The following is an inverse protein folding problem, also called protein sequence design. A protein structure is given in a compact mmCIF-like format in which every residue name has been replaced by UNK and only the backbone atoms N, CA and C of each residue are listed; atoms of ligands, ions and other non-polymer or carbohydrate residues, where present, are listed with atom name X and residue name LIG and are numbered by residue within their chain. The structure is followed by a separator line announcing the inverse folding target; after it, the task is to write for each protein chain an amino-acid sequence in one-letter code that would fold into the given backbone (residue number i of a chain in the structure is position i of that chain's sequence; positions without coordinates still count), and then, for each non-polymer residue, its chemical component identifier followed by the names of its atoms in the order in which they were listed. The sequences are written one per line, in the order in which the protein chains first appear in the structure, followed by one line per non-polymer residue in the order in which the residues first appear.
data_IF_926305968683
#
_entry.id   IF_926305968683
#
_cell.length_a   1.000
_cell.length_b   1.000
_cell.length_c   1.000
_cell.angle_alpha   90.00
_cell.angle_beta   90.00
_cell.angle_gamma   90.00
#
_symmetry.space_group_name_H-M   'P 1'
#
loop_
_entity.id
_entity.type
_entity.pdbx_description
1 polymer ?
#
# COMPACT_ATOMS: atom_id res chain seq x y z
N UNK A 1 -8.49 16.17 -2.19
CA UNK A 1 -8.75 17.87 -2.33
C UNK A 1 -7.40 18.70 -2.34
N UNK A 2 -7.37 19.97 -3.30
CA UNK A 2 -5.80 20.45 -3.07
C UNK A 2 -5.97 21.29 -2.36
N UNK A 3 -5.33 22.27 -1.69
CA UNK A 3 -4.79 23.30 -0.46
C UNK A 3 -6.37 24.26 -0.74
N UNK A 4 -6.71 24.93 -2.06
CA UNK A 4 -8.18 25.21 -1.87
C UNK A 4 -9.90 24.70 -1.53
N UNK A 5 -9.20 23.49 -1.54
CA UNK A 5 -10.43 22.38 -1.09
C UNK A 5 -10.82 21.59 -2.59
N UNK A 6 -10.26 22.42 -3.76
CA UNK A 6 -11.12 21.63 -5.02
C UNK A 6 -10.89 20.09 -5.22
N UNK A 7 -11.52 19.51 -6.01
CA UNK A 7 -11.40 17.83 -6.47
C UNK A 7 -10.17 18.12 -7.08
N UNK A 8 -8.91 16.79 -6.19
CA UNK A 8 -8.00 16.80 -7.78
C UNK A 8 -8.12 15.27 -8.06
N UNK A 9 -7.93 14.92 -9.40
CA UNK A 9 -7.83 13.72 -10.20
C UNK A 9 -6.39 13.65 -10.49
N UNK A 10 -5.42 12.52 -10.21
CA UNK A 10 -3.98 12.32 -10.22
C UNK A 10 -4.11 10.78 -11.35
N UNK A 11 -3.34 11.43 -12.34
CA UNK A 11 -3.23 10.05 -13.88
C UNK A 11 -1.77 10.01 -14.05
N UNK A 12 -1.75 8.91 -14.14
CA UNK A 12 -0.25 8.70 -13.87
C UNK A 12 0.44 7.27 -14.42
N UNK A 13 1.72 7.03 -14.19
CA UNK A 13 2.21 5.67 -14.76
C UNK A 13 2.79 4.96 -13.72
N UNK A 14 2.71 3.59 -13.42
CA UNK A 14 3.88 3.10 -12.03
C UNK A 14 5.08 3.11 -13.00
N UNK A 15 6.55 2.89 -12.84
CA UNK A 15 7.72 2.11 -13.14
C UNK A 15 6.97 0.53 -12.88
N UNK A 16 7.85 -0.59 -13.49
CA UNK A 16 8.16 -1.74 -12.83
C UNK A 16 9.10 -1.72 -11.40
N UNK A 17 9.18 -3.01 -10.97
CA UNK A 17 10.41 -3.62 -10.08
C UNK A 17 11.25 -2.51 -10.38
N UNK A 18 11.69 -1.52 -9.63
CA UNK A 18 13.84 -1.16 -9.76
C UNK A 18 14.78 -2.21 -10.35
N UNK A 19 14.80 -3.35 -9.73
CA UNK A 19 15.65 -4.41 -10.06
C UNK A 19 16.06 -4.79 -11.09
N UNK A 20 14.79 -5.04 -11.79
CA UNK A 20 14.56 -5.47 -13.01
C UNK A 20 14.60 -4.49 -14.28
N UNK A 21 14.30 -3.28 -14.21
CA UNK A 21 14.03 -2.29 -14.62
C UNK A 21 14.60 -0.66 -14.50
N UNK A 22 15.58 -0.91 -14.00
CA UNK A 22 16.24 0.39 -13.87
C UNK A 22 17.03 0.92 -14.59
N UNK A 23 16.99 0.71 -15.54
CA UNK A 23 17.13 1.29 -17.18
C UNK A 23 16.21 2.40 -17.06
N UNK A 24 14.90 2.69 -16.67
CA UNK A 24 13.80 3.72 -16.42
C UNK A 24 13.68 4.76 -15.31
N UNK A 25 14.41 4.16 -14.49
CA UNK A 25 14.28 4.85 -13.10
C UNK A 25 15.48 6.62 -13.63
N UNK A 26 15.49 7.11 -14.32
CA UNK A 26 16.20 8.52 -15.00
C UNK A 26 15.17 9.61 -15.16
N UNK A 27 15.54 10.97 -14.73
CA UNK A 27 14.94 12.03 -14.88
C UNK A 27 14.44 12.13 -16.47
N UNK A 28 14.93 11.80 -17.20
CA UNK A 28 14.21 11.74 -18.78
C UNK A 28 13.29 11.03 -19.11
N UNK A 29 12.90 9.76 -18.22
CA UNK A 29 11.91 9.35 -18.39
C UNK A 29 10.64 9.90 -17.70
N UNK A 30 10.71 10.67 -16.84
CA UNK A 30 9.49 11.47 -16.06
C UNK A 30 9.59 12.52 -16.67
N UNK A 31 10.63 13.20 -17.58
CA UNK A 31 9.92 14.59 -18.38
C UNK A 31 9.68 13.64 -19.73
N UNK A 32 9.55 12.42 -20.08
CA UNK A 32 9.18 11.98 -21.37
C UNK A 32 7.62 11.72 -21.00
N UNK A 33 7.52 11.58 -19.35
CA UNK A 33 5.91 10.93 -19.13
C UNK A 33 4.85 12.35 -18.99
N UNK A 34 5.90 13.25 -18.40
CA UNK A 34 5.34 14.23 -17.79
C UNK A 34 4.77 15.13 -19.10
N UNK A 35 5.60 15.69 -20.41
CA UNK A 35 5.89 16.45 -21.13
C UNK A 35 4.77 15.58 -22.37
N UNK A 36 5.02 14.35 -22.51
CA UNK A 36 4.41 13.86 -23.78
C UNK A 36 3.62 12.89 -23.39
N UNK A 37 2.84 12.31 -22.58
CA UNK A 37 2.12 11.62 -21.98
C UNK A 37 1.19 12.30 -21.30
N UNK A 38 1.54 13.34 -20.41
CA UNK A 38 0.86 14.28 -19.82
C UNK A 38 0.24 14.06 -18.43
N UNK A 39 1.06 12.98 -18.03
CA UNK A 39 1.49 12.38 -16.52
C UNK A 39 1.69 13.53 -15.31
N UNK A 40 0.30 13.59 -14.22
CA UNK A 40 0.35 14.49 -13.44
C UNK A 40 0.77 13.55 -11.73
N UNK A 41 0.80 12.64 -12.28
CA UNK A 41 1.69 11.74 -10.84
C UNK A 41 2.44 10.36 -11.89
N UNK A 42 3.83 10.18 -11.05
CA UNK A 42 4.39 8.80 -11.48
C UNK A 42 4.29 8.05 -10.26
N UNK A 43 4.53 6.52 -10.42
CA UNK A 43 4.93 5.67 -9.39
C UNK A 43 6.07 5.21 -9.28
N UNK A 44 7.30 5.76 -8.29
CA UNK A 44 8.10 4.28 -8.32
C UNK A 44 8.74 3.21 -7.01
N UNK A 45 7.89 2.28 -8.19
CA UNK A 45 8.11 0.83 -7.47
C UNK A 45 9.25 0.07 -7.11
N UNK A 46 9.54 0.55 -5.64
CA UNK A 46 11.14 0.10 -5.11
C UNK A 46 10.73 -1.49 -4.85
N UNK A 47 11.08 -2.27 -5.61
CA UNK A 47 10.93 -3.90 -5.39
C UNK A 47 11.78 -4.01 -4.34
N UNK A 48 11.66 -4.93 -2.96
CA UNK A 48 11.90 -5.25 -1.68
C UNK A 48 12.64 -6.51 -1.67
N UNK A 49 11.94 -8.20 -2.16
CA UNK A 49 12.21 -8.82 -1.87
C UNK A 49 13.51 -9.71 -3.01
N UNK A 50 12.68 -9.36 -4.46
CA UNK A 50 13.53 -10.63 -5.37
C UNK A 50 15.18 -10.32 -5.14
N UNK A 51 15.90 -10.79 -6.26
CA UNK A 51 17.00 -10.78 -6.31
C UNK A 51 17.53 -9.59 -6.90
N UNK A 52 19.11 -8.64 -6.07
CA UNK A 52 18.98 -7.31 -7.10
C UNK A 52 18.34 -6.20 -5.76
N UNK A 53 16.78 -6.70 -5.29
CA UNK A 53 16.14 -6.03 -4.51
C UNK A 53 16.46 -5.13 -3.39
N UNK A 54 15.75 -4.30 -2.80
CA UNK A 54 15.99 -3.34 -1.73
C UNK A 54 16.80 -4.43 -0.56
N UNK A 55 16.42 -5.54 -0.05
CA UNK A 55 16.93 -6.09 0.76
C UNK A 55 18.58 -6.76 0.34
N UNK A 56 18.67 -7.10 -0.61
CA UNK A 56 19.91 -7.59 -1.29
C UNK A 56 20.99 -6.26 -1.28
N UNK A 57 20.15 -5.21 -1.58
CA UNK A 57 21.30 -4.17 -2.48
C UNK A 57 20.39 -2.78 -2.43
N UNK A 58 20.48 -2.06 -0.26
CA UNK A 58 19.35 -0.97 -0.85
C UNK A 58 19.94 -0.15 -1.21
N UNK A 59 21.27 0.57 -1.83
CA UNK A 59 21.92 1.64 -2.43
C UNK A 59 21.50 1.42 -3.85
N UNK A 60 21.34 0.76 -4.45
CA UNK A 60 20.66 0.33 -5.47
C UNK A 60 19.31 1.43 -5.59
N UNK A 61 18.53 0.67 -4.73
CA UNK A 61 17.02 0.92 -4.89
C UNK A 61 16.98 2.28 -4.31
N UNK A 62 17.51 2.49 -3.06
CA UNK A 62 17.15 4.11 -3.10
C UNK A 62 18.02 5.10 -3.97
N UNK A 63 18.75 4.81 -4.87
CA UNK A 63 19.09 5.36 -5.49
C UNK A 63 18.28 5.63 -6.71
N UNK A 64 17.74 4.44 -7.20
CA UNK A 64 16.92 4.70 -8.74
C UNK A 64 15.48 5.36 -8.06
N UNK A 65 14.40 4.82 -6.73
CA UNK A 65 13.72 6.10 -6.37
C UNK A 65 14.34 7.36 -6.38
N UNK A 66 14.95 7.86 -5.39
CA UNK A 66 15.91 9.08 -5.85
C UNK A 66 15.72 9.96 -6.77
N UNK A 67 16.15 9.53 -8.18
CA UNK A 67 16.32 10.03 -9.48
C UNK A 67 14.87 10.44 -9.94
N UNK A 68 14.07 9.19 -9.44
CA UNK A 68 12.32 9.36 -10.12
C UNK A 68 11.78 10.30 -9.07
N UNK A 69 12.33 10.41 -7.93
CA UNK A 69 11.52 11.78 -6.73
C UNK A 69 12.13 12.92 -7.21
N UNK A 70 12.92 13.37 -7.42
CA UNK A 70 13.80 14.52 -7.47
C UNK A 70 13.70 14.81 -8.63
N UNK A 71 13.20 14.11 -10.25
CA UNK A 71 12.90 14.46 -10.98
C UNK A 71 11.58 14.99 -11.56
N UNK A 72 10.63 14.30 -10.35
CA UNK A 72 9.30 14.54 -10.03
C UNK A 72 8.78 15.43 -9.30
N UNK A 73 9.77 15.93 -8.61
CA UNK A 73 9.59 17.10 -8.08
C UNK A 73 10.00 18.26 -9.10
N UNK A 74 11.32 17.90 -9.61
CA UNK A 74 11.46 19.17 -10.75
C UNK A 74 11.11 19.44 -11.82
N UNK A 75 9.64 18.21 -12.45
CA UNK A 75 9.18 18.35 -13.25
C UNK A 75 7.52 18.76 -12.87
N UNK A 76 7.89 19.35 -11.82
CA UNK A 76 6.09 19.61 -10.82
C UNK A 76 4.72 18.82 -10.72
N UNK A 77 5.59 17.57 -10.91
CA UNK A 77 4.43 16.48 -10.92
C UNK A 77 4.41 15.43 -9.41
N UNK A 78 3.13 14.85 -9.07
CA UNK A 78 3.20 13.96 -7.63
C UNK A 78 4.01 12.72 -8.10
N UNK A 79 4.92 12.42 -6.92
CA UNK A 79 5.43 10.85 -7.18
C UNK A 79 5.12 10.08 -5.69
N UNK A 80 4.59 8.87 -6.02
CA UNK A 80 4.35 7.70 -5.17
C UNK A 80 5.62 7.19 -4.73
N UNK A 81 6.18 6.78 -3.62
CA UNK A 81 6.78 6.11 -3.37
C UNK A 81 6.58 4.69 -2.78
N UNK A 82 6.74 3.67 -3.70
CA UNK A 82 5.83 2.40 -3.55
C UNK A 82 7.02 1.38 -2.28
N UNK A 83 6.64 1.37 -1.58
CA UNK A 83 7.24 -0.30 -0.37
C UNK A 83 6.67 -1.43 -1.65
N UNK A 84 7.43 -1.52 -2.69
CA UNK A 84 6.78 -2.97 -3.65
C UNK A 84 7.17 -3.93 -2.74
N UNK A 85 6.29 -4.27 -2.31
CA UNK A 85 6.92 -5.93 -1.23
C UNK A 85 5.19 -6.71 -1.44
N UNK A 86 5.62 -8.36 -1.31
CA UNK A 86 4.51 -8.98 -0.76
C UNK A 86 4.06 -9.23 0.32
N UNK A 87 5.46 -9.14 1.56
CA UNK A 87 5.84 -9.67 2.62
C UNK A 87 5.68 -8.76 3.53
N UNK A 88 5.37 -9.25 4.92
CA UNK A 88 5.71 -7.93 6.17
C UNK A 88 6.79 -8.12 6.37
N UNK A 89 7.45 -6.74 5.88
CA UNK A 89 9.11 -6.13 6.35
C UNK A 89 8.96 -4.83 7.45
N UNK A 90 8.48 -4.92 8.02
CA UNK A 90 7.94 -4.00 9.12
C UNK A 90 8.95 -3.20 9.54
N UNK A 91 10.51 -3.70 10.02
CA UNK A 91 11.40 -2.72 10.24
C UNK A 91 12.29 -2.18 9.36
N UNK A 92 12.54 -2.99 8.10
CA UNK A 92 13.03 -2.62 6.83
C UNK A 92 12.01 -1.17 6.23
N UNK A 93 10.71 -1.40 6.59
CA UNK A 93 9.86 -0.29 6.08
C UNK A 93 9.79 0.96 6.61
N UNK A 94 10.42 0.92 7.69
CA UNK A 94 10.22 1.82 8.84
C UNK A 94 11.53 2.51 8.75
N UNK A 95 12.44 1.96 8.48
CA UNK A 95 13.86 2.52 7.93
C UNK A 95 14.32 3.16 7.22
N UNK A 96 13.95 2.46 6.02
CA UNK A 96 13.57 3.31 4.57
C UNK A 96 12.62 4.37 4.59
N UNK A 97 11.25 4.59 4.79
CA UNK A 97 10.25 5.73 5.25
C UNK A 97 10.53 6.82 5.86
N UNK A 98 11.72 6.23 7.41
CA UNK A 98 12.07 7.16 8.05
C UNK A 98 13.10 8.46 7.26
N UNK A 99 14.11 7.13 6.41
CA UNK A 99 15.36 8.25 5.39
C UNK A 99 14.33 9.24 4.50
N UNK A 100 13.43 8.68 3.72
CA UNK A 100 12.70 9.20 2.52
C UNK A 100 11.83 10.43 2.87
N UNK A 101 11.15 10.00 4.24
CA UNK A 101 10.33 11.34 5.01
C UNK A 101 11.03 12.15 5.79
N UNK A 102 12.69 12.14 6.14
CA UNK A 102 13.64 13.11 6.46
C UNK A 102 14.26 14.13 5.55
N UNK A 103 14.39 13.36 4.42
CA UNK A 103 15.27 13.98 2.88
C UNK A 103 14.05 14.68 2.20
N UNK A 104 12.51 14.18 2.02
CA UNK A 104 12.26 14.86 1.19
C UNK A 104 10.97 15.53 2.50
N UNK A 105 11.13 15.93 3.66
CA UNK A 105 10.77 16.68 4.55
C UNK A 105 10.32 18.32 3.70
N UNK A 106 8.59 18.75 3.96
CA UNK A 106 7.94 19.87 3.87
C UNK A 106 7.69 19.93 1.78
N UNK A 107 8.25 18.40 1.54
CA UNK A 107 7.61 18.80 -0.45
C UNK A 107 6.31 18.49 -0.20
N UNK A 108 5.50 18.99 -0.82
CA UNK A 108 4.43 18.33 -0.96
C UNK A 108 3.96 17.07 -2.38
N UNK A 109 4.99 17.19 -3.19
CA UNK A 109 5.05 16.38 -4.18
C UNK A 109 4.84 14.72 -3.99
N UNK A 110 5.27 14.84 -2.43
CA UNK A 110 5.37 13.22 -2.11
C UNK A 110 3.90 12.47 -1.74
N UNK A 111 3.81 10.98 -2.11
CA UNK A 111 2.81 10.40 -1.94
C UNK A 111 3.42 9.12 -1.33
N UNK A 112 3.11 8.09 0.00
CA UNK A 112 3.86 7.44 0.56
C UNK A 112 2.85 5.96 0.04
N UNK A 113 3.56 4.86 -0.28
CA UNK A 113 2.63 4.11 -0.55
C UNK A 113 3.55 2.71 0.35
N UNK A 114 3.23 2.41 1.60
CA UNK A 114 4.01 1.97 2.89
C UNK A 114 3.59 0.07 2.24
N UNK A 115 3.08 -0.21 1.69
CA UNK A 115 2.59 -2.07 1.25
C UNK A 115 2.16 -2.09 0.24
N UNK A 116 3.09 -2.45 -0.78
CA UNK A 116 2.00 -2.55 -2.55
C UNK A 116 0.89 -3.53 -2.35
N UNK A 117 1.30 -4.48 -2.06
CA UNK A 117 0.39 -5.65 -2.24
C UNK A 117 0.57 -6.69 -1.07
N UNK A 118 -0.33 -6.30 0.00
CA UNK A 118 -0.23 -7.05 1.53
C UNK A 118 -1.53 -8.74 1.08
N UNK A 119 -0.58 -9.45 0.03
CA UNK A 119 -0.93 -11.05 -0.08
C UNK A 119 -0.51 -11.98 1.15
N UNK A 120 -1.19 -12.54 1.43
CA UNK A 120 -1.17 -13.54 2.72
C UNK A 120 -0.80 -13.15 3.90
N UNK A 121 -1.17 -11.70 4.26
CA UNK A 121 -1.13 -11.38 6.24
C UNK A 121 -1.79 -12.28 6.71
N UNK A 122 -2.72 -12.81 6.14
CA UNK A 122 -3.27 -13.41 7.20
C UNK A 122 -3.35 -15.42 7.81
N UNK A 123 -2.37 -15.50 6.74
CA UNK A 123 -1.98 -16.77 6.68
C UNK A 123 -0.34 -16.29 7.26
N UNK A 124 0.18 -15.61 7.87
CA UNK A 124 1.19 -15.08 8.22
C UNK A 124 1.44 -15.79 9.75
N UNK A 125 2.43 -15.91 10.49
CA UNK A 125 2.83 -16.43 11.35
C UNK A 125 2.69 -15.05 12.82
N UNK A 126 2.07 -14.43 12.04
CA UNK A 126 1.94 -12.85 13.04
C UNK A 126 0.38 -12.86 13.12
N UNK A 127 -0.38 -13.00 14.10
CA UNK A 127 -1.54 -13.34 14.94
C UNK A 127 -2.11 -11.51 13.99
N UNK A 128 -3.24 -11.66 12.98
CA UNK A 128 -3.64 -10.12 12.62
C UNK A 128 -5.44 -10.35 12.67
N UNK A 129 -5.80 -9.60 13.42
CA UNK A 129 -7.36 -9.05 13.83
C UNK A 129 -7.78 -8.50 11.80
N UNK A 130 -9.16 -8.99 11.86
CA UNK A 130 -9.97 -8.37 10.70
C UNK A 130 -10.50 -6.97 11.17
N UNK A 131 -9.82 -6.03 10.93
CA UNK A 131 -10.31 -4.79 10.91
C UNK A 131 -11.72 -4.25 10.22
N UNK A 132 -12.30 -3.09 10.43
CA UNK A 132 -13.25 -2.45 9.38
C UNK A 132 -12.95 -2.22 8.01
N UNK A 133 -11.52 -1.45 8.22
CA UNK A 133 -11.09 -0.57 7.36
C UNK A 133 -10.51 -1.81 6.11
N UNK A 134 -10.18 -2.99 6.66
CA UNK A 134 -9.40 -4.20 5.35
C UNK A 134 -10.97 -4.93 5.38
N UNK A 135 -12.15 -4.41 5.45
CA UNK A 135 -13.80 -5.25 5.15
C UNK A 135 -13.76 -4.05 3.60
N UNK A 136 -14.22 -5.09 2.87
CA UNK A 136 -14.93 -4.45 1.21
C UNK A 136 -16.43 -4.74 0.75
N UNK A 137 -16.91 -5.95 1.89
CA UNK A 137 -17.91 -6.69 1.51
C UNK A 137 -18.67 -7.08 2.97
N UNK A 138 -20.26 -7.00 3.44
CA UNK A 138 -20.61 -8.20 4.39
C UNK A 138 -21.50 -9.24 3.73
N UNK A 139 -21.97 -10.06 4.04
CA UNK A 139 -23.42 -10.54 3.51
C UNK A 139 -23.59 -11.59 4.64
N UNK A 140 -25.04 -11.24 4.50
CA UNK A 140 -25.98 -11.90 5.65
C UNK A 140 -26.03 -10.91 6.40
N UNK A 141 -26.74 -11.94 7.78
CA UNK A 141 -27.09 -11.20 8.95
C UNK A 141 -26.39 -12.01 10.13
N UNK A 142 -26.26 -11.30 11.33
CA UNK A 142 -25.36 -12.13 12.13
C UNK A 142 -25.67 -11.05 13.53
N UNK A 143 -25.35 -11.83 14.33
CA UNK A 143 -25.17 -10.80 15.78
C UNK A 143 -24.08 -11.11 16.62
N UNK A 144 -23.27 -9.98 17.13
CA UNK A 144 -22.62 -10.00 17.73
C UNK A 144 -22.07 -11.32 18.78
N UNK A 145 -21.05 -12.17 18.94
CA UNK A 145 -20.26 -13.31 19.03
C UNK A 145 -20.73 -14.65 18.20
N UNK A 146 -21.76 -14.37 17.09
CA UNK A 146 -21.77 -15.39 16.10
C UNK A 146 -20.41 -15.80 15.05
N UNK A 147 -20.75 -16.79 14.47
CA UNK A 147 -19.44 -17.13 13.62
C UNK A 147 -19.60 -16.63 12.52
N UNK A 148 -18.73 -16.13 11.88
CA UNK A 148 -19.10 -16.09 10.13
C UNK A 148 -17.48 -16.38 9.42
N UNK A 149 -18.00 -16.53 7.89
CA UNK A 149 -17.55 -17.01 7.41
C UNK A 149 -16.53 -15.54 6.54
N UNK A 150 -15.04 -15.82 6.64
CA UNK A 150 -14.23 -14.57 6.19
C UNK A 150 -13.87 -15.59 4.60
N UNK A 151 -14.31 -14.33 3.61
CA UNK A 151 -13.79 -14.75 2.27
C UNK A 151 -13.00 -13.77 1.47
N UNK A 152 -12.10 -14.13 0.76
CA UNK A 152 -11.17 -13.65 -0.36
C UNK A 152 -11.90 -12.58 -1.13
N UNK A 153 -11.41 -12.01 -2.37
CA UNK A 153 -11.70 -10.71 -3.04
C UNK A 153 -12.08 -11.98 -3.91
N UNK A 154 -12.22 -13.33 -4.56
CA UNK A 154 -12.25 -14.43 -5.47
C UNK A 154 -14.21 -15.27 -4.97
N UNK A 155 -14.04 -14.72 -3.90
CA UNK A 155 -14.95 -15.65 -3.14
C UNK A 155 -14.65 -17.07 -2.73
N UNK A 156 -13.56 -17.44 -2.27
CA UNK A 156 -13.01 -18.54 -1.53
C UNK A 156 -13.35 -18.04 -0.23
N UNK A 157 -13.50 -19.24 0.51
CA UNK A 157 -13.45 -19.70 2.07
C UNK A 157 -12.19 -19.29 2.26
N UNK A 158 -11.54 -18.30 3.13
CA UNK A 158 -10.22 -18.60 3.60
C UNK A 158 -10.30 -18.61 5.21
N UNK A 159 -11.16 -19.04 5.89
CA UNK A 159 -11.48 -19.15 7.11
C UNK A 159 -12.60 -18.85 8.06
N UNK A 160 -13.32 -19.06 9.42
CA UNK A 160 -13.65 -18.93 9.98
C UNK A 160 -13.77 -17.99 11.21
N UNK A 161 -14.33 -16.87 11.86
CA UNK A 161 -13.96 -16.01 12.93
C UNK A 161 -15.41 -15.80 13.73
N UNK A 162 -14.75 -15.73 15.12
CA UNK A 162 -15.98 -14.74 15.94
C UNK A 162 -16.13 -13.49 16.16
N UNK A 163 -17.34 -13.03 15.33
CA UNK A 163 -17.82 -11.54 15.24
C UNK A 163 -17.92 -10.99 16.27
N UNK A 164 -16.95 -9.64 16.56
CA UNK A 164 -17.50 -8.96 17.76
C UNK A 164 -18.60 -7.72 17.60
N UNK A 165 -19.24 -7.67 16.35
CA UNK A 165 -20.06 -6.66 15.48
C UNK A 165 -21.27 -7.42 15.10
N UNK A 166 -22.42 -7.17 15.40
CA UNK A 166 -23.50 -7.09 14.74
C UNK A 166 -23.58 -6.64 12.76
N UNK A 167 -24.52 -7.54 12.25
CA UNK A 167 -23.86 -7.18 10.81
C UNK A 167 -24.58 -5.84 10.29
N UNK A 168 -25.50 -5.08 11.03
CA UNK A 168 -25.90 -3.55 10.76
C UNK A 168 -24.17 -3.06 10.92
N UNK A 169 -23.68 -3.04 12.22
CA UNK A 169 -22.87 -2.24 12.74
C UNK A 169 -21.61 -2.64 11.96
N UNK A 170 -21.23 -3.92 11.14
CA UNK A 170 -20.29 -4.20 10.46
C UNK A 170 -20.52 -3.55 9.17
N UNK A 171 -21.59 -3.97 8.39
CA UNK A 171 -21.45 -2.85 7.46
C UNK A 171 -21.22 -1.55 7.45
N UNK A 172 -21.83 -0.71 8.75
CA UNK A 172 -21.62 0.80 9.05
C UNK A 172 -20.55 1.23 9.08
N UNK A 173 -19.12 0.07 9.26
CA UNK A 173 -17.91 0.57 10.02
C UNK A 173 -17.04 -0.44 8.89
N UNK A 174 -17.61 -0.81 7.65
CA UNK A 174 -16.75 -0.99 6.18
C UNK A 174 -15.94 0.38 5.72
N UNK A 175 -14.43 0.13 5.60
CA UNK A 175 -13.79 0.83 4.83
C UNK A 175 -13.18 2.18 6.32
N UNK A 176 -13.61 2.23 7.55
CA UNK A 176 -13.51 2.96 8.46
C UNK A 176 -12.17 2.64 9.45
N UNK A 177 -11.55 3.33 9.67
CA UNK A 177 -10.39 3.35 10.08
C UNK A 177 -10.47 3.89 11.80
N UNK A 178 -9.40 3.17 12.99
CA UNK A 178 -9.84 3.48 14.51
C UNK A 178 -10.67 2.24 14.97
N UNK A 179 -11.41 1.55 14.01
CA UNK A 179 -12.56 0.98 14.97
C UNK A 179 -12.12 -0.62 15.34
N UNK A 180 -12.54 -1.14 17.04
CA UNK A 180 -12.30 -2.77 17.01
C UNK A 180 -12.35 -3.41 16.16
N UNK A 181 -11.40 -4.40 15.93
CA UNK A 181 -11.34 -5.29 15.31
C UNK A 181 -13.53 -6.39 14.98
N UNK A 182 -13.59 -6.50 13.84
CA UNK A 182 -14.37 -7.10 13.42
C UNK A 182 -14.53 -8.85 14.14
N UNK A 183 -13.43 -9.28 13.55
CA UNK A 183 -12.80 -10.58 14.23
C UNK A 183 -11.68 -10.65 14.95
N UNK A 184 -11.15 -10.63 15.85
CA UNK A 184 -10.34 -10.98 16.31
C UNK A 184 -9.14 -11.95 16.53
N UNK A 185 -7.79 -11.77 16.06
CA UNK A 185 -7.16 -12.93 15.98
C UNK A 185 -7.04 -14.10 16.53
N UNK A 186 -7.39 -13.72 18.12
CA UNK A 186 -7.68 -15.22 18.87
C UNK A 186 -9.07 -15.84 18.89
N UNK A 187 -10.24 -15.46 17.66
CA UNK A 187 -11.21 -16.16 17.37
C UNK A 187 -11.12 -16.55 15.93
N UNK A 188 -10.24 -16.38 15.22
CA UNK A 188 -9.77 -16.23 13.95
C UNK A 188 -9.04 -17.76 13.37
N UNK A 189 -9.76 -18.17 12.69
CA UNK A 189 -9.14 -19.50 12.33
C UNK A 189 -9.26 -19.49 11.09
N UNK A 190 -7.91 -20.01 10.01
CA UNK A 190 -8.11 -19.91 8.99
C UNK A 190 -7.56 -21.13 8.37
N UNK A 191 -7.95 -21.32 7.06
CA UNK A 191 -8.11 -23.17 6.83
C UNK A 191 -6.96 -23.33 5.69
#
# INVERSE_FOLDING_TARGET
VNERGEKVVLKGISYGWHNWWSRFYNASSVDFLQEEWGCTLVRAAMGVEPAGAYIENPQLASDCVTKVVDAAIQSGIYVIIDWHSHHIRTEEAKAFFAQMAAKYKDVPNIIYEIFNEPVEVLYSNKAVSILPIGITRIEGEFEKDDIVRIMDNEGNSIGVGKTSYDSSQAQASIGKHGGKAVVHYDYLYLE
#
